data_IF_041614804273
#
_entry.id   IF_041614804273
#
_cell.length_a   1.000
_cell.length_b   1.000
_cell.length_c   1.000
_cell.angle_alpha   90.00
_cell.angle_beta   90.00
_cell.angle_gamma   90.00
#
_symmetry.space_group_name_H-M   'P 1'
#
loop_
_entity.id
_entity.type
_entity.pdbx_description
1 polymer ?
#
# COMPACT_ATOMS: atom_id res chain seq x y z
N UNK A 1 15.70 -2.04 -16.26
CA UNK A 1 15.61 -0.63 -16.72
C UNK A 1 13.99 -0.18 -15.78
N UNK A 2 14.77 0.83 -14.32
CA UNK A 2 13.65 1.67 -13.74
C UNK A 2 13.60 2.66 -14.28
N UNK A 3 12.32 3.22 -13.65
CA UNK A 3 11.97 4.43 -14.23
C UNK A 3 11.41 5.13 -12.68
N UNK A 4 11.92 4.42 -11.36
CA UNK A 4 11.84 5.00 -10.24
C UNK A 4 12.90 6.14 -9.84
N UNK A 5 12.82 7.45 -9.27
CA UNK A 5 13.57 8.21 -8.90
C UNK A 5 14.06 9.21 -10.10
N UNK A 6 13.41 9.10 -10.95
CA UNK A 6 13.48 10.13 -12.63
C UNK A 6 13.14 11.25 -12.14
N UNK A 7 13.66 12.01 -13.67
CA UNK A 7 13.17 13.74 -13.48
C UNK A 7 11.79 14.12 -13.07
N UNK A 8 11.15 13.42 -13.24
CA UNK A 8 9.99 14.18 -12.94
C UNK A 8 9.10 13.45 -11.20
N UNK A 9 9.88 12.59 -10.53
CA UNK A 9 9.42 12.76 -9.07
C UNK A 9 9.58 13.78 -8.13
N UNK A 10 8.97 14.23 -7.47
CA UNK A 10 9.36 15.29 -6.44
C UNK A 10 10.97 15.12 -5.60
N UNK A 11 11.15 14.31 -5.19
CA UNK A 11 12.36 13.57 -4.20
C UNK A 11 13.27 13.87 -4.88
N UNK A 12 13.43 13.53 -6.86
CA UNK A 12 14.47 13.68 -7.79
C UNK A 12 14.71 14.91 -8.32
N UNK A 13 13.72 16.31 -7.83
CA UNK A 13 13.81 17.47 -8.31
C UNK A 13 15.67 17.81 -8.62
N UNK A 14 16.25 18.08 -10.11
CA UNK A 14 17.79 18.29 -10.27
C UNK A 14 17.34 20.08 -9.37
N UNK A 15 18.95 19.94 -8.61
CA UNK A 15 18.82 21.50 -8.13
C UNK A 15 18.96 22.87 -9.80
N UNK A 16 18.21 24.33 -9.33
CA UNK A 16 18.17 25.07 -10.38
C UNK A 16 19.42 25.25 -11.23
N UNK A 17 19.15 24.88 -12.68
CA UNK A 17 19.73 24.90 -13.89
C UNK A 17 20.32 23.38 -14.29
N UNK A 18 20.03 22.71 -13.39
CA UNK A 18 20.61 21.14 -13.67
C UNK A 18 19.87 20.65 -14.26
N UNK A 19 19.41 19.78 -15.17
CA UNK A 19 18.99 18.82 -16.37
C UNK A 19 19.31 17.19 -15.95
N UNK A 20 17.97 16.64 -15.14
CA UNK A 20 18.20 15.00 -15.06
C UNK A 20 17.57 14.15 -16.25
N UNK A 21 18.45 13.09 -16.46
CA UNK A 21 18.13 12.66 -17.86
C UNK A 21 18.21 11.28 -17.92
N UNK A 22 17.60 9.98 -18.31
CA UNK A 22 18.11 8.83 -18.34
C UNK A 22 18.10 8.06 -19.71
N UNK A 23 19.30 7.37 -19.67
CA UNK A 23 19.89 6.68 -20.86
C UNK A 23 19.82 5.48 -20.71
N UNK A 24 19.16 4.28 -21.30
CA UNK A 24 19.67 3.03 -21.88
C UNK A 24 20.60 2.92 -22.11
N UNK A 25 21.43 2.04 -21.32
CA UNK A 25 23.14 1.52 -21.34
C UNK A 25 23.44 0.08 -21.28
N UNK A 26 23.96 -0.46 -21.84
CA UNK A 26 24.55 -1.61 -21.52
C UNK A 26 25.79 -1.29 -20.51
N UNK A 27 26.18 -2.03 -19.92
CA UNK A 27 27.61 -1.98 -18.94
C UNK A 27 28.66 -1.48 -19.16
N UNK A 28 29.11 -1.88 -20.11
CA UNK A 28 30.54 -1.88 -21.04
C UNK A 28 30.52 0.01 -20.80
N UNK A 29 29.23 0.14 -21.75
CA UNK A 29 29.37 1.71 -22.27
C UNK A 29 28.34 2.87 -20.64
N UNK A 30 28.12 2.16 -19.70
CA UNK A 30 28.19 2.68 -18.30
C UNK A 30 29.55 2.68 -17.74
N UNK A 31 30.70 1.91 -18.13
CA UNK A 31 31.85 1.26 -17.79
C UNK A 31 32.67 2.88 -18.22
N UNK A 32 33.10 2.95 -19.52
CA UNK A 32 33.32 3.81 -20.44
C UNK A 32 33.01 5.35 -20.24
N UNK A 33 31.17 5.53 -19.67
CA UNK A 33 31.07 7.06 -19.65
C UNK A 33 32.00 7.16 -18.14
N UNK A 34 31.81 5.92 -17.10
CA UNK A 34 32.56 6.46 -15.65
C UNK A 34 34.08 6.59 -15.93
N UNK A 35 34.29 6.11 -17.02
CA UNK A 35 36.32 5.83 -16.95
C UNK A 35 36.70 7.84 -18.06
N UNK A 36 35.53 7.99 -18.58
CA UNK A 36 35.54 9.27 -19.43
C UNK A 36 34.78 10.84 -18.61
N UNK A 37 35.16 10.62 -17.25
CA UNK A 37 34.54 11.46 -16.17
C UNK A 37 33.27 11.30 -15.89
N UNK A 38 32.42 10.63 -16.80
CA UNK A 38 31.36 10.94 -16.60
C UNK A 38 30.70 11.73 -17.96
N UNK A 39 31.20 11.99 -18.56
CA UNK A 39 30.82 12.06 -20.26
C UNK A 39 30.37 10.70 -20.98
N UNK A 40 29.41 11.00 -21.31
CA UNK A 40 28.11 10.37 -21.92
C UNK A 40 29.23 9.52 -23.35
N UNK A 41 29.61 7.92 -23.36
CA UNK A 41 30.89 7.77 -24.20
C UNK A 41 30.27 6.13 -24.64
N UNK A 42 29.94 5.77 -25.90
CA UNK A 42 29.83 4.62 -25.82
C UNK A 42 31.24 3.71 -25.55
N UNK A 43 30.54 2.15 -25.63
CA UNK A 43 31.80 1.55 -25.68
C UNK A 43 33.32 0.92 -26.33
N UNK A 44 32.27 1.23 -27.45
CA UNK A 44 33.05 1.14 -29.11
C UNK A 44 33.97 2.82 -29.05
N UNK A 45 33.89 3.69 -28.44
CA UNK A 45 34.73 4.97 -28.34
C UNK A 45 35.63 5.51 -27.60
N UNK A 46 35.34 3.54 -25.90
CA UNK A 46 36.61 4.13 -25.14
C UNK A 46 37.98 3.25 -25.66
N UNK A 47 38.77 3.98 -24.85
CA UNK A 47 39.97 3.60 -25.28
C UNK A 47 40.73 1.92 -24.54
N UNK A 48 39.95 2.18 -24.14
CA UNK A 48 39.92 0.29 -22.89
C UNK A 48 39.50 -0.99 -23.93
N UNK A 49 40.15 -1.80 -24.55
CA UNK A 49 39.74 -2.85 -25.12
C UNK A 49 38.98 -3.53 -23.96
N UNK A 50 37.21 -4.02 -24.21
CA UNK A 50 36.78 -4.76 -22.71
C UNK A 50 36.52 -6.07 -23.65
N UNK A 51 37.47 -7.06 -22.84
CA UNK A 51 37.10 -8.39 -23.04
C UNK A 51 35.74 -9.15 -22.79
N UNK A 52 35.06 -9.59 -22.98
CA UNK A 52 33.89 -10.45 -23.09
C UNK A 52 34.30 -11.85 -22.27
N UNK A 53 34.48 -11.73 -20.71
CA UNK A 53 34.49 -12.63 -20.12
C UNK A 53 33.33 -13.77 -20.58
N UNK A 54 34.65 -15.59 -19.95
CA UNK A 54 33.44 -16.61 -20.11
C UNK A 54 33.13 -16.55 -18.97
N UNK A 55 31.50 -17.01 -19.28
CA UNK A 55 30.72 -17.58 -18.50
C UNK A 55 30.35 -19.14 -18.12
N UNK A 56 30.79 -19.75 -16.67
CA UNK A 56 31.25 -20.85 -16.78
C UNK A 56 30.10 -20.76 -15.28
N UNK A 57 28.45 -21.72 -15.63
CA UNK A 57 27.59 -21.43 -14.59
C UNK A 57 28.30 -22.84 -13.00
N UNK A 58 28.84 -21.74 -12.17
CA UNK A 58 28.64 -22.69 -10.84
C UNK A 58 28.19 -23.04 -9.96
N UNK A 59 27.23 -24.46 -10.35
CA UNK A 59 26.20 -24.82 -9.35
C UNK A 59 26.96 -24.85 -7.66
N UNK A 60 27.56 -25.00 -7.83
CA UNK A 60 28.13 -25.14 -5.68
C UNK A 60 27.41 -24.00 -4.92
N UNK A 61 27.53 -22.42 -5.98
CA UNK A 61 27.35 -21.47 -5.09
C UNK A 61 26.15 -21.71 -4.93
N UNK A 62 24.98 -22.61 -5.02
CA UNK A 62 23.41 -22.85 -4.91
C UNK A 62 23.20 -23.54 -4.34
N UNK A 63 24.27 -24.96 -4.17
CA UNK A 63 24.15 -26.33 -3.44
C UNK A 63 23.86 -25.96 -2.06
N UNK A 64 25.12 -24.54 -1.76
CA UNK A 64 25.19 -24.25 -0.09
C UNK A 64 24.16 -23.58 0.13
N UNK A 65 23.63 -22.82 -0.63
CA UNK A 65 22.77 -21.48 -0.18
C UNK A 65 21.23 -22.07 -0.66
N UNK A 66 20.94 -22.89 -1.34
CA UNK A 66 19.66 -22.93 -2.22
C UNK A 66 19.15 -24.57 -1.43
N UNK A 67 17.94 -25.35 -1.37
CA UNK A 67 17.97 -26.69 -1.14
C UNK A 67 17.31 -26.72 -2.60
N UNK A 68 17.78 -27.55 -3.04
CA UNK A 68 16.66 -28.07 -4.32
C UNK A 68 16.18 -28.78 -3.99
N UNK A 69 14.76 -28.89 -3.90
CA UNK A 69 13.59 -29.45 -3.43
C UNK A 69 13.13 -30.92 -4.45
N UNK A 70 13.20 -30.21 -5.82
CA UNK A 70 12.55 -30.25 -7.26
C UNK A 70 12.84 -31.92 -6.99
N UNK A 71 11.75 -32.58 -7.42
CA UNK A 71 11.23 -33.82 -7.06
C UNK A 71 11.12 -34.44 -6.44
N UNK A 72 11.35 -33.88 -4.80
CA UNK A 72 12.08 -34.04 -3.99
C UNK A 72 10.93 -33.79 -2.62
N UNK A 73 9.96 -33.90 -2.65
CA UNK A 73 8.59 -33.38 -1.89
C UNK A 73 8.43 -33.67 -0.57
N UNK A 74 9.02 -33.12 0.69
CA UNK A 74 8.14 -34.37 1.60
C UNK A 74 7.24 -33.14 2.60
N UNK A 75 6.06 -33.65 2.27
CA UNK A 75 4.80 -32.80 2.39
C UNK A 75 4.27 -32.76 4.72
N UNK A 76 4.95 -34.00 4.99
CA UNK A 76 5.43 -34.02 6.12
C UNK A 76 6.10 -32.69 6.99
N UNK A 77 7.09 -32.37 6.09
CA UNK A 77 7.77 -30.84 7.28
C UNK A 77 7.27 -30.29 7.34
N UNK A 78 7.80 -30.26 9.07
CA UNK A 78 7.04 -28.89 9.37
C UNK A 78 7.62 -27.21 9.06
N UNK A 79 6.85 -26.09 9.18
CA UNK A 79 7.38 -25.02 8.89
C UNK A 79 7.35 -24.24 9.98
N UNK A 80 9.10 -23.89 10.79
CA UNK A 80 8.99 -23.56 11.64
C UNK A 80 8.72 -21.88 11.48
N UNK A 81 8.18 -21.11 12.09
CA UNK A 81 8.46 -19.42 12.15
C UNK A 81 9.70 -19.05 12.39
N UNK A 82 10.48 -17.78 12.27
CA UNK A 82 11.38 -17.11 13.23
C UNK A 82 10.56 -16.27 14.15
N UNK A 83 10.98 -16.13 14.99
CA UNK A 83 10.30 -15.83 15.98
C UNK A 83 9.58 -14.22 15.84
N UNK A 84 10.28 -13.46 14.69
CA UNK A 84 9.77 -11.69 13.77
C UNK A 84 8.69 -12.25 13.03
N UNK A 85 8.23 -13.22 12.49
CA UNK A 85 7.48 -13.65 11.50
C UNK A 85 6.16 -14.16 11.85
N UNK A 86 4.95 -13.49 11.26
CA UNK A 86 3.78 -13.60 12.13
C UNK A 86 2.78 -13.42 10.40
N UNK A 87 1.87 -14.44 10.72
CA UNK A 87 0.72 -14.83 9.59
C UNK A 87 0.12 -13.25 9.42
N UNK A 88 -0.36 -13.24 8.36
CA UNK A 88 -1.50 -12.36 8.09
C UNK A 88 -2.88 -12.03 8.76
N UNK A 89 -3.41 -11.00 9.45
CA UNK A 89 -4.80 -11.37 9.92
C UNK A 89 -5.62 -11.64 9.12
N UNK A 90 -6.44 -12.27 9.38
CA UNK A 90 -7.77 -13.25 8.47
C UNK A 90 -8.49 -11.75 8.18
N UNK A 91 -8.88 -11.70 6.95
CA UNK A 91 -9.84 -11.16 5.77
C UNK A 91 -11.05 -11.00 5.37
N UNK A 92 -11.79 -10.33 6.00
CA UNK A 92 -13.39 -10.14 5.97
C UNK A 92 -13.94 -10.39 4.47
N UNK A 93 -14.82 -11.02 4.00
CA UNK A 93 -14.93 -10.53 2.96
C UNK A 93 -16.03 -9.09 2.53
N UNK A 94 -16.03 -8.44 1.43
CA UNK A 94 -16.83 -7.27 1.12
C UNK A 94 -18.19 -7.25 1.77
N UNK A 95 -18.74 -6.54 2.68
CA UNK A 95 -19.86 -6.80 2.77
C UNK A 95 -20.80 -6.41 1.76
N UNK A 96 -22.09 -5.85 2.02
CA UNK A 96 -23.19 -5.58 1.02
C UNK A 96 -23.09 -3.93 1.19
N UNK A 97 -23.09 -3.27 2.47
CA UNK A 97 -22.79 -1.87 3.19
C UNK A 97 -21.23 -1.46 3.48
N UNK A 98 -21.10 -0.80 3.89
CA UNK A 98 -19.78 -0.63 4.31
C UNK A 98 -20.29 1.09 4.94
N UNK A 99 -19.62 1.35 6.66
CA UNK A 99 -19.59 2.43 7.36
C UNK A 99 -18.15 1.96 7.52
N UNK A 100 -17.33 3.27 6.98
CA UNK A 100 -16.21 3.32 7.50
C UNK A 100 -16.28 5.09 8.39
N UNK A 101 -15.21 5.06 9.19
CA UNK A 101 -14.57 6.43 9.86
C UNK A 101 -13.47 6.76 8.98
N UNK A 102 -13.45 8.22 8.63
CA UNK A 102 -12.34 9.10 8.39
C UNK A 102 -11.14 8.64 9.19
N UNK A 103 -10.12 8.15 8.85
CA UNK A 103 -9.22 8.26 10.34
C UNK A 103 -7.55 8.77 9.52
N UNK A 104 -7.85 9.28 8.63
CA UNK A 104 -6.93 10.67 8.15
C UNK A 104 -7.23 11.27 7.16
N UNK A 105 -6.95 12.57 6.94
CA UNK A 105 -6.92 13.49 6.11
C UNK A 105 -6.01 14.27 5.56
N UNK A 106 -5.31 14.13 4.25
CA UNK A 106 -3.98 14.78 4.05
C UNK A 106 -4.27 15.46 3.02
N UNK A 107 -3.85 17.05 3.21
CA UNK A 107 -4.49 17.74 2.15
C UNK A 107 -3.39 18.40 1.15
N UNK A 108 -1.76 18.14 1.54
CA UNK A 108 -0.49 18.00 1.06
C UNK A 108 -0.80 17.33 -0.81
N UNK A 109 -0.13 18.52 -1.35
CA UNK A 109 -0.41 18.03 -2.65
C UNK A 109 0.20 16.61 -3.53
N UNK A 110 0.68 16.03 -2.88
CA UNK A 110 1.22 15.01 -3.21
C UNK A 110 1.75 13.75 -1.46
N UNK A 111 1.31 13.05 -1.72
CA UNK A 111 1.68 12.01 -0.28
C UNK A 111 2.18 10.66 -0.88
N UNK A 112 3.78 10.88 -0.20
CA UNK A 112 4.65 9.44 -0.71
C UNK A 112 4.29 8.30 -0.09
N UNK A 113 4.67 7.35 -0.87
CA UNK A 113 4.94 5.97 -0.25
C UNK A 113 5.53 5.57 1.33
N UNK A 114 6.47 6.41 1.16
CA UNK A 114 7.50 6.82 2.26
C UNK A 114 7.03 7.35 3.65
N UNK A 115 6.17 8.64 3.34
CA UNK A 115 5.05 9.08 4.47
C UNK A 115 4.10 8.38 4.85
N UNK A 116 3.13 7.56 3.77
CA UNK A 116 2.35 6.73 3.96
C UNK A 116 2.98 5.60 5.17
N UNK A 117 3.91 4.78 4.77
CA UNK A 117 4.86 3.69 5.17
C UNK A 117 6.31 4.36 5.25
N UNK A 118 7.08 4.38 6.44
CA UNK A 118 8.60 4.46 6.54
C UNK A 118 9.13 2.87 6.15
N UNK A 119 9.20 2.74 5.14
CA UNK A 119 9.61 1.31 4.47
C UNK A 119 11.01 0.86 4.62
N UNK A 120 12.34 2.26 4.77
CA UNK A 120 13.23 1.68 4.89
C UNK A 120 14.18 1.77 6.45
N UNK A 121 12.61 2.46 7.01
CA UNK A 121 13.57 2.42 8.70
C UNK A 121 12.86 0.86 9.30
N UNK A 122 11.80 0.52 9.03
CA UNK A 122 10.58 -0.40 9.28
C UNK A 122 11.35 -1.73 8.92
N UNK A 123 12.10 -2.01 7.63
CA UNK A 123 12.73 -2.91 7.36
C UNK A 123 12.72 -4.27 7.88
N UNK A 124 13.21 -4.14 9.58
CA UNK A 124 13.26 -5.28 10.10
C UNK A 124 11.62 -6.04 10.76
N UNK A 125 10.74 -5.16 10.09
CA UNK A 125 9.40 -5.73 10.78
C UNK A 125 8.09 -6.29 9.58
N UNK A 126 9.28 -6.35 8.23
CA UNK A 126 8.50 -6.45 7.22
C UNK A 126 8.13 -8.37 7.31
N UNK A 127 8.32 -8.82 7.93
CA UNK A 127 8.05 -10.07 7.96
C UNK A 127 6.75 -10.39 9.24
N UNK A 128 6.46 -8.95 9.95
CA UNK A 128 4.90 -9.08 10.97
C UNK A 128 4.44 -7.84 10.43
N UNK A 129 3.07 -8.31 10.31
CA UNK A 129 2.57 -7.22 9.41
C UNK A 129 1.74 -6.45 10.23
N UNK A 130 1.50 -7.41 11.67
CA UNK A 130 0.97 -5.66 12.91
C UNK A 130 2.36 -4.98 13.47
N UNK A 131 3.35 -5.75 13.67
CA UNK A 131 4.62 -4.77 13.55
C UNK A 131 4.46 -3.46 12.60
N UNK A 132 4.64 -3.76 11.48
CA UNK A 132 5.21 -2.66 10.65
C UNK A 132 3.92 -1.84 10.15
N UNK A 133 2.67 -2.64 10.32
CA UNK A 133 1.50 -1.45 10.03
C UNK A 133 1.59 -0.14 11.27
N UNK A 134 2.10 -0.43 12.51
CA UNK A 134 2.11 0.80 13.25
C UNK A 134 2.80 1.66 12.92
N UNK A 135 3.67 1.74 11.81
CA UNK A 135 4.33 2.99 11.47
C UNK A 135 3.74 3.76 10.76
N UNK A 136 2.40 3.34 10.25
CA UNK A 136 1.25 3.70 9.21
C UNK A 136 1.12 5.10 9.40
N UNK A 137 1.69 6.11 8.17
CA UNK A 137 1.57 7.70 8.53
C UNK A 137 2.24 8.12 9.76
N UNK A 138 2.69 7.83 10.22
CA UNK A 138 3.21 8.07 11.63
C UNK A 138 4.22 9.23 11.32
N UNK A 139 4.73 9.80 10.07
CA UNK A 139 5.53 10.74 10.06
C UNK A 139 4.64 12.56 9.83
N UNK A 140 3.04 11.61 9.57
CA UNK A 140 2.36 12.58 8.53
C UNK A 140 1.03 12.96 9.69
N UNK A 141 0.43 11.45 10.13
CA UNK A 141 -0.69 11.87 10.83
C UNK A 141 0.01 11.05 12.15
N UNK A 142 0.78 11.26 13.16
CA UNK A 142 0.64 9.99 14.21
C UNK A 142 -0.73 9.22 14.52
N UNK A 143 -1.79 10.53 14.51
CA UNK A 143 -2.92 9.67 15.25
C UNK A 143 -4.00 8.67 14.28
N UNK A 144 -3.17 8.63 13.21
CA UNK A 144 -4.07 7.88 12.49
C UNK A 144 -4.17 6.17 13.21
N UNK A 145 -3.14 5.21 13.91
CA UNK A 145 -3.07 4.22 13.76
C UNK A 145 -3.73 4.34 14.86
N UNK A 146 -4.01 4.82 15.41
CA UNK A 146 -4.83 4.77 16.92
C UNK A 146 -6.65 4.73 16.62
N UNK A 147 -6.87 6.03 15.72
CA UNK A 147 -8.02 6.12 15.24
C UNK A 147 -8.37 5.20 14.11
N UNK A 148 -7.65 4.37 13.53
CA UNK A 148 -8.27 2.91 12.75
C UNK A 148 -8.14 2.16 13.33
N UNK A 149 -7.27 1.79 14.32
CA UNK A 149 -7.31 0.67 15.40
C UNK A 149 -8.87 1.01 16.07
N UNK A 150 -9.40 2.12 16.90
CA UNK A 150 -10.87 2.49 17.14
C UNK A 150 -11.68 1.50 16.46
N UNK A 151 -11.51 2.34 15.05
CA UNK A 151 -12.35 1.65 14.13
C UNK A 151 -12.84 0.16 14.18
N UNK A 152 -11.31 -0.73 13.85
CA UNK A 152 -11.36 -1.72 13.99
C UNK A 152 -12.08 -2.72 15.26
N UNK A 153 -11.52 -2.35 16.42
CA UNK A 153 -12.25 -2.80 17.61
C UNK A 153 -14.06 -2.85 17.84
N UNK A 154 -14.22 -2.34 16.67
CA UNK A 154 -15.84 -2.15 16.69
C UNK A 154 -16.52 -3.09 15.24
N UNK A 155 -15.22 -2.86 14.40
CA UNK A 155 -15.48 -4.34 13.34
C UNK A 155 -15.75 -5.99 14.16
N UNK A 156 -14.12 -5.89 14.98
CA UNK A 156 -13.76 -7.12 15.96
C UNK A 156 -15.30 -7.63 16.89
N UNK A 157 -16.03 -6.42 17.49
CA UNK A 157 -17.15 -6.53 18.38
C UNK A 157 -18.14 -7.04 17.45
N UNK A 158 -18.65 -6.08 15.79
CA UNK A 158 -19.04 -7.22 15.15
C UNK A 158 -19.33 -8.60 14.67
N UNK A 159 -18.15 -8.90 14.36
CA UNK A 159 -17.59 -10.21 14.39
C UNK A 159 -18.03 -11.34 15.15
N UNK A 160 -17.53 -10.60 16.40
CA UNK A 160 -17.69 -11.47 18.05
C UNK A 160 -19.37 -11.81 18.07
N UNK A 161 -20.38 -10.91 17.48
CA UNK A 161 -21.55 -11.00 17.73
C UNK A 161 -22.20 -9.76 18.85
N UNK A 162 -21.14 -8.88 19.53
CA UNK A 162 -21.31 -7.77 20.77
C UNK A 162 -22.13 -7.02 20.01
N UNK A 163 -23.22 -6.95 19.98
CA UNK A 163 -24.24 -5.50 19.19
C UNK A 163 -24.44 -4.50 20.01
N UNK A 164 -23.91 -5.21 21.12
CA UNK A 164 -24.07 -3.49 22.28
C UNK A 164 -22.84 -2.73 21.63
N UNK A 165 -21.73 -2.85 21.28
CA UNK A 165 -20.55 -2.57 21.28
C UNK A 165 -20.53 -2.04 19.61
N UNK A 166 -20.87 -2.98 18.59
CA UNK A 166 -20.77 -2.56 17.57
C UNK A 166 -22.14 -1.90 16.85
N UNK A 167 -23.20 -1.67 17.88
CA UNK A 167 -24.26 -0.61 17.51
C UNK A 167 -23.71 1.07 18.36
N UNK A 168 -22.81 0.96 18.86
CA UNK A 168 -22.20 2.14 19.45
C UNK A 168 -22.06 2.80 17.96
N UNK A 169 -21.29 2.22 17.02
CA UNK A 169 -20.51 2.48 15.45
C UNK A 169 -21.86 2.68 14.82
N UNK A 170 -22.86 1.88 15.11
CA UNK A 170 -23.58 2.27 13.97
C UNK A 170 -24.72 3.47 14.51
N UNK A 171 -24.50 4.02 14.83
CA UNK A 171 -25.23 5.13 15.97
C UNK A 171 -25.41 6.31 14.92
N UNK A 172 -24.33 6.41 14.07
CA UNK A 172 -24.27 7.69 13.44
C UNK A 172 -25.35 7.26 11.99
N UNK A 173 -25.20 6.16 12.10
CA UNK A 173 -26.63 5.80 10.50
C UNK A 173 -28.09 6.20 11.31
N UNK A 174 -27.95 5.71 12.65
CA UNK A 174 -29.63 5.53 13.10
C UNK A 174 -29.68 7.65 13.23
N UNK A 175 -28.77 7.96 13.53
CA UNK A 175 -28.57 10.05 13.38
C UNK A 175 -29.12 10.38 12.15
N UNK A 176 -28.60 9.76 11.11
CA UNK A 176 -29.25 10.28 9.94
C UNK A 176 -30.47 9.23 9.44
N UNK A 177 -30.76 9.02 9.51
CA UNK A 177 -31.99 8.77 9.54
C UNK A 177 -32.41 7.15 9.38
N UNK A 178 -31.65 6.11 9.16
CA UNK A 178 -31.45 4.87 8.70
C UNK A 178 -32.25 4.21 10.25
N UNK A 179 -33.08 3.42 9.55
CA UNK A 179 -33.52 3.06 10.22
C UNK A 179 -33.80 0.99 11.03
N UNK A 180 -32.96 0.87 10.34
CA UNK A 180 -32.04 -0.80 9.86
C UNK A 180 -32.07 -0.83 11.72
N UNK A 181 -32.96 -2.46 12.04
CA UNK A 181 -32.06 -2.56 13.27
C UNK A 181 -30.64 -3.12 13.53
N UNK A 182 -29.65 -3.09 14.71
CA UNK A 182 -28.38 -3.26 14.97
C UNK A 182 -27.98 -4.63 14.30
N UNK A 183 -28.69 -5.61 14.78
CA UNK A 183 -28.99 -6.85 14.55
C UNK A 183 -28.68 -6.93 12.96
N UNK A 184 -29.18 -6.21 12.01
CA UNK A 184 -29.17 -6.73 10.68
C UNK A 184 -27.87 -5.78 9.75
N UNK A 185 -27.80 -4.52 10.83
CA UNK A 185 -26.65 -3.69 10.22
C UNK A 185 -25.55 -4.89 10.28
N UNK A 186 -25.48 -5.46 11.61
CA UNK A 186 -24.20 -6.64 11.99
C UNK A 186 -23.98 -7.37 10.72
N UNK A 187 -25.28 -7.76 9.86
CA UNK A 187 -25.01 -8.89 9.29
C UNK A 187 -24.66 -8.31 7.89
N UNK A 188 -25.11 -7.36 7.89
CA UNK A 188 -24.89 -6.64 6.33
C UNK A 188 -23.96 -5.20 5.55
N UNK A 189 -23.35 -5.02 6.68
CA UNK A 189 -22.68 -3.62 6.85
C UNK A 189 -21.51 -4.06 7.58
N UNK A 190 -19.93 -3.65 6.75
CA UNK A 190 -18.93 -4.51 7.68
C UNK A 190 -18.60 -2.69 8.02
N UNK A 191 -17.81 -2.76 9.03
CA UNK A 191 -16.97 -1.63 9.98
C UNK A 191 -15.31 -1.56 9.70
N UNK A 192 -14.92 -0.04 8.78
CA UNK A 192 -13.79 0.05 9.09
C UNK A 192 -13.41 1.35 8.65
N UNK A 193 -11.90 1.87 8.06
CA UNK A 193 -11.56 3.18 8.11
C UNK A 193 -11.40 3.38 6.53
N UNK A 194 -11.17 4.78 6.13
CA UNK A 194 -11.32 5.08 5.39
C UNK A 194 -9.85 6.30 5.13
N UNK A 195 -9.12 6.17 4.19
CA UNK A 195 -8.01 7.38 4.35
C UNK A 195 -8.42 8.67 3.23
N UNK A 196 -8.41 9.70 3.66
CA UNK A 196 -8.44 11.14 2.30
C UNK A 196 -7.08 11.42 2.49
N UNK A 197 -6.48 11.49 0.71
CA UNK A 197 -5.52 12.25 0.60
C UNK A 197 -5.76 12.77 -0.57
N UNK A 198 -5.25 14.15 -1.04
CA UNK A 198 -5.13 14.73 -2.22
C UNK A 198 -4.79 13.90 -3.45
N UNK A 199 -2.78 13.24 -3.54
CA UNK A 199 -2.54 12.73 -4.39
C UNK A 199 -1.39 11.51 -3.62
N UNK A 200 -2.27 10.63 -3.34
CA UNK A 200 -1.53 9.19 -2.68
C UNK A 200 -0.53 8.72 -3.50
N UNK A 201 0.77 8.17 -2.91
CA UNK A 201 1.34 6.79 -3.82
C UNK A 201 2.47 6.91 -4.45
N UNK A 202 2.87 8.31 -4.32
CA UNK A 202 4.28 8.26 -5.25
C UNK A 202 5.46 7.84 -4.51
N UNK A 203 6.05 6.55 -4.78
CA UNK A 203 7.03 6.50 -4.38
C UNK A 203 7.14 4.35 -4.81
N UNK A 204 8.06 3.92 -4.09
CA UNK A 204 8.69 2.17 -4.46
C UNK A 204 8.09 1.60 -3.08
N UNK A 205 7.47 2.26 -2.00
CA UNK A 205 7.34 1.07 -1.07
C UNK A 205 5.57 1.26 -1.12
N UNK A 206 5.21 0.46 -2.33
CA UNK A 206 3.00 0.94 -2.30
C UNK A 206 2.85 -0.32 -1.81
N UNK A 207 2.97 -1.38 -2.14
CA UNK A 207 2.22 -2.56 -1.53
C UNK A 207 2.74 -2.69 0.31
N UNK A 208 3.79 -1.84 0.83
CA UNK A 208 3.61 -2.31 2.30
C UNK A 208 2.82 -0.86 2.51
N UNK A 209 2.74 0.39 1.98
CA UNK A 209 1.78 1.45 1.88
C UNK A 209 0.10 0.95 2.04
N UNK A 210 -0.15 0.04 1.15
CA UNK A 210 -1.39 -0.49 0.78
C UNK A 210 -1.89 -1.75 2.23
N UNK A 211 -1.00 -2.67 2.33
CA UNK A 211 -0.99 -3.66 3.30
C UNK A 211 -0.96 -3.05 4.98
N UNK A 212 -0.71 -2.60 4.88
CA UNK A 212 -0.29 -1.88 6.13
C UNK A 212 -1.65 -1.14 6.62
N UNK A 213 -2.09 -0.67 5.64
CA UNK A 213 -3.25 0.21 5.93
C UNK A 213 -4.46 -0.86 6.16
N UNK A 214 -4.71 -1.85 4.83
CA UNK A 214 -5.19 -2.94 5.51
C UNK A 214 -5.66 -3.80 6.88
N UNK A 215 -4.04 -3.83 7.23
CA UNK A 215 -4.15 -4.63 8.52
C UNK A 215 -4.83 -3.95 9.53
N UNK A 216 -4.65 -2.32 9.47
CA UNK A 216 -5.48 -1.50 10.27
C UNK A 216 -6.97 -1.71 10.48
N UNK A 217 -7.32 -2.20 9.25
CA UNK A 217 -8.61 -2.13 8.91
C UNK A 217 -9.34 -1.39 8.09
N UNK A 218 -8.40 -0.48 7.32
CA UNK A 218 -8.54 0.42 5.98
C UNK A 218 -9.45 -0.56 5.47
N UNK A 219 -10.50 0.13 4.35
CA UNK A 219 -11.17 -0.66 3.85
C UNK A 219 -11.65 0.23 2.27
N UNK A 220 -11.30 1.56 2.19
CA UNK A 220 -11.34 2.50 1.02
C UNK A 220 -10.29 3.31 1.50
N UNK A 221 -9.92 4.41 0.00
CA UNK A 221 -8.66 5.62 0.22
C UNK A 221 -9.52 6.36 -0.76
N UNK A 222 -9.53 7.59 -0.25
CA UNK A 222 -10.59 8.70 -1.29
C UNK A 222 -9.37 9.45 -1.49
N UNK A 223 -9.71 10.27 -2.96
CA UNK A 223 -8.34 10.81 -3.47
C UNK A 223 -8.92 11.82 -4.43
N UNK A 224 -8.78 13.15 -4.80
CA UNK A 224 -8.31 13.39 -6.12
C UNK A 224 -7.87 12.76 -7.31
N UNK A 225 -6.58 12.42 -7.43
CA UNK A 225 -5.81 11.65 -7.94
C UNK A 225 -4.99 10.79 -7.58
N UNK A 226 -4.92 9.30 -7.92
CA UNK A 226 -3.80 8.60 -7.47
C UNK A 226 -2.45 8.91 -7.90
N UNK A 227 -1.57 9.12 -6.98
CA UNK A 227 -0.21 9.81 -7.88
C UNK A 227 1.13 8.94 -8.78
N UNK A 228 0.93 7.06 -8.38
CA UNK A 228 0.59 6.07 -9.16
C UNK A 228 -0.26 5.51 -9.48
N UNK A 229 -0.75 5.01 -10.64
CA UNK A 229 -1.44 3.47 -10.88
C UNK A 229 -1.07 2.20 -10.30
N UNK A 230 0.49 2.03 -9.97
CA UNK A 230 0.80 1.19 -9.12
C UNK A 230 0.33 1.14 -7.84
N UNK A 231 0.31 2.35 -7.29
CA UNK A 231 -0.28 2.73 -5.51
C UNK A 231 -1.89 1.83 -5.83
N UNK A 232 -2.34 2.46 -6.52
CA UNK A 232 -4.35 2.26 -6.72
C UNK A 232 -4.39 0.69 -6.95
N UNK A 233 -3.58 -0.04 -8.12
CA UNK A 233 -3.52 -1.22 -7.75
C UNK A 233 -3.00 -2.42 -6.49
N UNK A 234 -2.54 -1.73 -5.98
CA UNK A 234 -1.97 -2.46 -4.32
C UNK A 234 -3.19 -2.31 -3.48
N UNK A 235 -3.97 -1.26 -3.82
CA UNK A 235 -5.10 -1.04 -2.87
C UNK A 235 -5.95 -1.91 -3.47
N UNK A 236 -6.19 -2.12 -4.87
CA UNK A 236 -7.26 -3.23 -5.52
C UNK A 236 -6.77 -4.74 -4.42
N UNK A 237 -5.68 -4.86 -4.89
CA UNK A 237 -5.17 -6.08 -4.04
C UNK A 237 -5.52 -6.83 -3.13
N UNK A 238 -5.45 -5.89 -2.29
CA UNK A 238 -5.50 -5.49 -1.02
C UNK A 238 -6.77 -5.23 -0.25
N UNK A 239 -8.25 -5.29 -1.28
CA UNK A 239 -9.45 -5.47 -1.35
C UNK A 239 -9.55 -3.96 -0.33
N UNK A 240 -8.70 -3.01 -0.84
CA UNK A 240 -8.80 -1.20 -0.79
C UNK A 240 -9.76 -0.77 -1.48
N UNK A 241 -10.94 -0.47 -1.25
CA UNK A 241 -11.55 0.33 -2.49
C UNK A 241 -10.84 1.66 -2.94
N UNK A 242 -10.37 1.87 -4.28
CA UNK A 242 -10.17 3.36 -4.58
C UNK A 242 -10.74 4.19 -5.23
N UNK A 243 -11.28 5.08 -4.49
CA UNK A 243 -12.22 6.25 -5.00
C UNK A 243 -11.07 6.98 -5.79
N UNK A 244 -11.89 8.10 -6.44
CA UNK A 244 -11.77 9.55 -6.89
C UNK A 244 -12.65 10.36 -6.49
N UNK A 245 -12.46 11.94 -6.75
CA UNK A 245 -13.43 12.52 -6.56
C UNK A 245 -13.05 14.22 -6.97
N UNK A 246 -13.78 14.63 -7.13
CA UNK A 246 -13.57 15.96 -7.49
C UNK A 246 -13.10 17.07 -5.82
N UNK A 247 -12.07 17.88 -6.17
CA UNK A 247 -11.97 18.68 -4.48
C UNK A 247 -13.01 19.17 -4.14
N UNK A 248 -13.95 19.99 -4.87
CA UNK A 248 -15.22 20.28 -4.26
C UNK A 248 -16.34 20.05 -4.04
N UNK A 249 -16.31 18.99 -3.92
CA UNK A 249 -17.05 18.05 -3.54
C UNK A 249 -17.12 17.19 -2.13
N UNK A 250 -15.81 17.09 -1.63
CA UNK A 250 -15.24 16.13 -0.33
C UNK A 250 -14.73 17.55 0.55
N UNK A 251 -15.48 17.72 1.44
CA UNK A 251 -15.03 18.25 2.46
C UNK A 251 -15.10 17.09 4.04
N UNK A 252 -14.00 16.18 3.86
CA UNK A 252 -13.84 15.43 4.80
C UNK A 252 -13.10 15.84 6.40
N UNK A 253 -13.20 15.57 7.16
CA UNK A 253 -12.72 15.74 8.69
C UNK A 253 -12.29 14.46 9.08
N UNK A 254 -11.16 13.98 10.02
CA UNK A 254 -10.73 12.80 10.66
C UNK A 254 -11.91 13.02 11.76
N UNK A 255 -12.35 11.94 11.99
CA UNK A 255 -13.31 11.57 12.91
C UNK A 255 -14.98 11.17 12.13
N UNK A 256 -14.89 11.80 10.96
CA UNK A 256 -16.71 11.41 10.19
C UNK A 256 -16.77 10.69 9.45
N UNK A 257 -17.45 10.21 9.61
CA UNK A 257 -17.90 8.36 8.70
C UNK A 257 -18.72 8.85 7.19
N UNK A 258 -18.10 8.24 6.24
CA UNK A 258 -18.49 7.45 5.18
C UNK A 258 -19.48 6.11 4.94
N UNK A 259 -20.50 6.58 4.42
CA UNK A 259 -21.66 4.99 4.18
C UNK A 259 -21.69 4.68 2.75
N UNK A 260 -21.52 3.77 2.75
CA UNK A 260 -21.77 3.05 1.12
C UNK A 260 -22.57 2.15 0.95
N UNK A 261 -23.99 2.26 1.06
CA UNK A 261 -24.33 1.34 0.96
C UNK A 261 -24.68 0.52 -0.64
N UNK A 262 -24.80 -1.00 -0.50
CA UNK A 262 -24.89 -1.57 -1.67
C UNK A 262 -23.59 -1.65 -2.27
N UNK A 263 -22.50 -0.82 -1.54
CA UNK A 263 -21.34 -1.02 -2.66
C UNK A 263 -20.27 -2.46 -3.38
N UNK A 264 -20.89 -3.62 -2.00
CA UNK A 264 -20.62 -4.79 -2.88
C UNK A 264 -21.49 -5.34 -4.25
N UNK A 265 -22.43 -4.92 -4.58
CA UNK A 265 -23.34 -4.78 -5.79
C UNK A 265 -22.41 -4.12 -6.65
N UNK A 266 -22.50 -2.95 -6.33
CA UNK A 266 -21.52 -1.72 -7.33
C UNK A 266 -20.11 -2.07 -8.03
N UNK A 267 -19.63 -3.05 -6.89
CA UNK A 267 -18.17 -3.91 -7.61
C UNK A 267 -18.64 -4.97 -8.80
N UNK A 268 -19.32 -5.96 -7.79
CA UNK A 268 -20.18 -6.85 -8.56
C UNK A 268 -20.08 -6.81 -10.34
N UNK A 269 -21.00 -5.74 -9.90
CA UNK A 269 -21.71 -5.02 -11.40
C UNK A 269 -20.47 -4.14 -12.39
N UNK A 270 -19.37 -3.91 -11.53
CA UNK A 270 -18.22 -2.77 -12.37
C UNK A 270 -18.93 -1.74 -12.26
N UNK A 271 -19.20 -1.00 -11.45
CA UNK A 271 -19.67 0.43 -11.72
C UNK A 271 -18.32 1.42 -11.43
N UNK A 272 -18.75 2.33 -12.19
CA UNK A 272 -17.61 2.98 -12.40
C UNK A 272 -18.05 4.60 -11.53
N UNK A 273 -18.61 4.81 -10.94
CA UNK A 273 -19.70 6.21 -10.65
C UNK A 273 -20.23 5.75 -9.08
N UNK A 274 -19.93 5.74 -7.95
CA UNK A 274 -20.52 5.73 -6.73
C UNK A 274 -21.34 7.05 -5.81
N UNK A 275 -22.55 7.09 -5.86
CA UNK A 275 -22.86 8.15 -5.30
C UNK A 275 -23.30 8.00 -3.43
#
# INVERSE_FOLDING_TARGET
HSTRNFPNREGSNPATGQIASVALMDSKSIAATAFNGGYLTSAENCPVVFETPSYEFNEHIYENIVYNGFGKAKPETEIVYGPSIKDWPEMEPLKENLLLQVSSVIRDEVTTTDELIPSGETASYRSNPYKISEFTLIRKDPKYVGRAKAAQEYEKARLAGDSAKAGEFYQVLQAAGITTPVEELMQTTGIGSVLYAKRPGDGSAREYAASCQKVLGGLADICIEYATKRYRSNCVNWGILPFTCDEEEINLEAGEYVYLPGIRKAVEDGAKEFE
#
